data_IF_451165513723
#
_entry.id   IF_451165513723
#
_cell.length_a   1.000
_cell.length_b   1.000
_cell.length_c   1.000
_cell.angle_alpha   90.00
_cell.angle_beta   90.00
_cell.angle_gamma   90.00
#
_symmetry.space_group_name_H-M   'P 1'
#
loop_
_entity.id
_entity.type
_entity.pdbx_description
1 polymer ?
#
# COMPACT_ATOMS: atom_id res chain seq x y z
N UNK A 1 -10.71 8.22 7.13
CA UNK A 1 -10.70 8.83 5.66
C UNK A 1 -10.32 7.93 4.45
N UNK A 2 -10.99 7.95 3.60
CA UNK A 2 -10.50 6.82 2.51
C UNK A 2 -9.20 7.98 2.03
N UNK A 3 -8.16 5.94 1.96
CA UNK A 3 -6.97 6.53 1.09
C UNK A 3 -6.87 7.15 -0.09
N UNK A 4 -5.84 7.34 -0.66
CA UNK A 4 -6.22 7.75 -2.04
C UNK A 4 -5.02 7.38 -2.85
N UNK A 5 -5.09 6.93 -4.24
CA UNK A 5 -4.05 6.02 -5.37
C UNK A 5 -2.81 7.15 -4.97
N UNK A 6 -1.76 6.68 -4.67
CA UNK A 6 -0.13 7.67 -5.23
C UNK A 6 0.01 8.23 -6.69
N UNK A 7 -0.77 7.28 -7.71
CA UNK A 7 -0.98 7.36 -8.89
C UNK A 7 -1.74 8.52 -9.59
N UNK A 8 -3.23 7.96 -9.37
CA UNK A 8 -3.94 8.97 -10.15
C UNK A 8 -4.86 9.55 -9.12
N UNK A 9 -4.49 9.33 -7.76
CA UNK A 9 -5.35 10.63 -6.35
C UNK A 9 -6.78 9.98 -6.24
N UNK A 10 -7.14 8.99 -7.25
CA UNK A 10 -8.47 8.49 -7.11
C UNK A 10 -8.73 7.83 -5.50
N UNK A 11 -9.87 7.66 -5.31
CA UNK A 11 -10.59 6.85 -3.74
C UNK A 11 -9.99 5.24 -3.79
N UNK A 12 -9.61 4.86 -2.90
CA UNK A 12 -9.55 3.66 -2.25
C UNK A 12 -10.40 3.12 -1.59
N UNK A 13 -11.84 2.31 -1.34
CA UNK A 13 -12.31 2.26 -0.61
C UNK A 13 -12.69 1.35 0.50
N UNK A 14 -11.25 0.67 0.33
CA UNK A 14 -10.68 -0.94 1.59
C UNK A 14 -9.64 -0.04 2.19
N UNK A 15 -9.66 -1.18 2.63
CA UNK A 15 -8.58 -1.21 4.06
C UNK A 15 -7.06 -2.11 3.78
N UNK A 16 -7.32 -2.00 2.45
CA UNK A 16 -5.86 -2.57 1.85
C UNK A 16 -4.30 -2.03 2.40
N UNK A 17 -3.30 -2.65 2.86
CA UNK A 17 -2.24 -2.22 3.63
C UNK A 17 -1.70 -0.69 2.64
N UNK A 18 -1.66 -0.65 1.13
CA UNK A 18 -0.93 -0.33 0.21
C UNK A 18 -2.08 0.82 -0.47
N UNK A 19 -1.18 2.33 -0.72
CA UNK A 19 -2.05 3.23 -1.72
C UNK A 19 -1.90 3.11 -2.69
N UNK A 20 -2.68 2.05 -3.39
CA UNK A 20 -2.57 2.01 -4.92
C UNK A 20 -4.19 1.32 -5.46
N UNK A 21 -4.98 1.82 -6.09
CA UNK A 21 -6.17 1.61 -6.46
C UNK A 21 -6.01 0.56 -7.66
N UNK A 22 -7.07 -0.54 -7.82
CA UNK A 22 -6.90 -1.35 -8.74
C UNK A 22 -6.74 -1.02 -10.18
N UNK A 23 -7.33 0.03 -10.96
CA UNK A 23 -6.89 0.38 -12.14
C UNK A 23 -5.49 0.55 -12.27
N UNK A 24 -4.88 1.59 -11.13
CA UNK A 24 -3.27 2.00 -11.56
C UNK A 24 -2.39 0.50 -11.37
N UNK A 25 -2.72 -0.25 -10.42
CA UNK A 25 -1.47 -1.38 -10.13
C UNK A 25 -2.06 -2.66 -11.21
N UNK A 26 -3.52 -2.82 -11.65
CA UNK A 26 -3.12 -3.59 -12.60
C UNK A 26 -2.44 -3.07 -14.02
N UNK A 27 -2.78 -1.94 -13.92
CA UNK A 27 -2.70 -1.06 -15.06
C UNK A 27 -0.66 -1.81 -14.96
N UNK A 28 0.42 -1.04 -14.06
CA UNK A 28 1.71 -1.42 -13.52
C UNK A 28 2.33 -2.69 -13.90
N UNK A 29 1.15 -3.55 -13.03
CA UNK A 29 2.06 -4.87 -12.61
C UNK A 29 1.25 -5.92 -13.59
N UNK A 30 -0.17 -6.20 -13.92
CA UNK A 30 -0.65 -6.72 -13.98
C UNK A 30 -1.73 -7.68 -13.11
N UNK A 31 -2.92 -8.21 -13.37
CA UNK A 31 -3.52 -8.69 -12.48
C UNK A 31 -3.10 -9.23 -11.41
N UNK A 32 -2.30 -10.65 -11.83
CA UNK A 32 -2.13 -11.63 -11.02
C UNK A 32 -0.61 -10.72 -9.94
N UNK A 33 0.04 -10.32 -10.30
CA UNK A 33 0.90 -9.55 -9.20
C UNK A 33 0.76 -8.34 -8.68
N UNK A 34 -0.53 -7.87 -9.36
CA UNK A 34 -0.83 -6.90 -8.20
C UNK A 34 -1.67 -7.40 -7.18
N UNK A 35 -2.51 -7.98 -7.71
CA UNK A 35 -2.84 -9.22 -6.62
C UNK A 35 -1.99 -9.67 -5.24
N UNK A 36 -0.99 -10.53 -5.69
CA UNK A 36 -0.27 -10.91 -4.85
C UNK A 36 0.67 -9.90 -4.02
N UNK A 37 0.65 -8.80 -4.83
CA UNK A 37 1.73 -7.89 -3.70
C UNK A 37 0.28 -7.22 -2.73
N UNK A 38 -0.65 -7.25 -3.61
CA UNK A 38 -1.96 -6.44 -1.76
C UNK A 38 -1.82 -7.44 -0.92
N UNK A 39 -1.92 -8.76 -1.19
CA UNK A 39 -2.09 -10.12 -0.56
C UNK A 39 -0.83 -9.71 0.71
N UNK A 40 0.64 -9.98 0.10
CA UNK A 40 1.77 -9.83 0.33
C UNK A 40 1.87 -8.36 1.37
N UNK A 41 1.56 -7.41 1.22
CA UNK A 41 1.17 -6.00 2.39
C UNK A 41 0.42 -6.55 3.31
N UNK A 42 -0.31 -6.93 3.22
CA UNK A 42 -1.82 -7.35 4.31
C UNK A 42 -1.57 -7.95 4.66
N UNK A 43 -0.70 -9.27 4.78
CA UNK A 43 -0.32 -10.00 5.39
C UNK A 43 0.96 -9.37 6.14
N UNK A 44 1.53 -8.69 5.79
CA UNK A 44 3.07 -7.87 6.44
C UNK A 44 2.30 -7.46 7.42
N UNK A 45 1.51 -6.34 6.77
CA UNK A 45 0.66 -5.66 7.97
C UNK A 45 0.16 -6.31 9.33
N UNK A 46 -0.65 -7.96 9.05
CA UNK A 46 -1.19 -8.36 9.93
C UNK A 46 0.06 -8.96 11.03
N UNK A 47 1.34 -8.57 10.70
CA UNK A 47 2.38 -9.26 11.10
C UNK A 47 3.36 -8.16 11.88
N UNK A 48 2.60 -6.83 12.20
CA UNK A 48 3.43 -6.13 12.55
C UNK A 48 4.61 -5.85 11.20
N UNK A 49 4.71 -6.26 10.65
CA UNK A 49 6.34 -6.19 9.70
C UNK A 49 6.40 -5.13 8.65
N UNK A 50 5.51 -4.53 8.87
CA UNK A 50 5.55 -3.10 8.03
C UNK A 50 5.98 -2.03 9.05
N UNK A 51 7.22 -1.91 9.16
CA UNK A 51 8.43 -0.70 9.73
C UNK A 51 8.38 0.37 8.81
N UNK A 52 7.80 1.59 9.51
CA UNK A 52 8.07 2.87 8.72
C UNK A 52 8.94 3.99 9.41
N UNK A 53 10.19 3.01 9.82
CA UNK A 53 11.24 3.99 10.66
C UNK A 53 11.92 5.24 9.69
N UNK A 54 11.35 5.97 9.08
CA UNK A 54 11.89 7.22 8.61
C UNK A 54 12.47 7.89 10.15
N UNK A 55 13.03 7.19 11.04
CA UNK A 55 13.43 7.74 12.63
C UNK A 55 14.34 8.70 12.37
N UNK A 56 14.64 10.05 11.65
CA UNK A 56 15.48 11.40 11.83
C UNK A 56 15.95 11.07 13.29
N UNK A 57 16.93 10.86 13.21
CA UNK A 57 17.86 10.74 14.53
C UNK A 57 17.17 11.65 15.28
N UNK A 58 16.55 12.06 16.83
CA UNK A 58 16.34 13.41 17.37
C UNK A 58 17.65 13.57 17.62
N UNK A 59 18.64 14.99 17.33
CA UNK A 59 19.73 15.17 17.86
C UNK A 59 19.02 15.89 19.05
N UNK A 60 19.07 15.42 20.32
CA UNK A 60 18.83 15.99 21.61
C UNK A 60 20.80 17.03 21.77
#
# INVERSE_FOLDING_TARGET
>A
MSKKCVYCRGGINDDRSIDVCDRCGVGVWGEKMFKTIVRNMDNANSKGDLCSTNTQPSIE
#
